data_IF_266561996136
#
_entry.id   IF_266561996136
#
_cell.length_a   1.000
_cell.length_b   1.000
_cell.length_c   1.000
_cell.angle_alpha   90.00
_cell.angle_beta   90.00
_cell.angle_gamma   90.00
#
_symmetry.space_group_name_H-M   'P 1'
#
loop_
_entity.id
_entity.type
_entity.pdbx_description
1 polymer ?
#
# COMPACT_ATOMS: atom_id res chain seq x y z
N UNK A 1 -18.10 20.83 61.10
CA UNK A 1 -16.86 20.91 60.36
C UNK A 1 -16.71 19.00 60.80
N UNK A 2 -16.09 17.80 60.50
CA UNK A 2 -15.93 17.35 59.27
C UNK A 2 -17.35 16.40 58.98
N UNK A 3 -17.69 16.38 57.84
CA UNK A 3 -17.49 16.43 56.40
C UNK A 3 -17.35 14.74 55.99
N UNK A 4 -18.61 13.73 56.03
CA UNK A 4 -17.87 12.32 55.53
C UNK A 4 -18.68 12.69 53.74
N UNK A 5 -18.20 12.19 53.48
CA UNK A 5 -17.75 12.29 52.09
C UNK A 5 -18.15 10.79 51.42
N UNK A 6 -19.38 11.46 50.76
CA UNK A 6 -19.60 10.89 49.05
C UNK A 6 -19.53 9.47 49.00
N UNK A 7 -21.44 8.77 49.15
CA UNK A 7 -22.12 8.18 47.55
C UNK A 7 -21.83 7.15 47.17
N UNK A 8 -22.04 5.59 47.61
CA UNK A 8 -22.26 4.82 46.88
C UNK A 8 -21.67 4.19 45.34
N UNK A 9 -21.14 2.60 45.54
CA UNK A 9 -20.49 2.15 44.19
C UNK A 9 -21.07 2.77 42.85
N UNK A 10 -20.31 3.20 42.09
CA UNK A 10 -20.21 3.76 40.47
C UNK A 10 -21.41 2.93 39.82
N UNK A 11 -22.54 3.38 39.59
CA UNK A 11 -23.63 2.93 38.33
C UNK A 11 -22.81 3.35 37.47
N UNK A 12 -22.43 2.24 36.61
CA UNK A 12 -21.93 2.34 34.96
C UNK A 12 -23.62 2.92 34.21
N UNK A 13 -23.42 4.50 34.33
CA UNK A 13 -24.50 4.89 33.33
C UNK A 13 -24.98 3.99 32.01
N UNK A 14 -25.82 3.49 31.43
CA UNK A 14 -25.69 3.23 30.33
C UNK A 14 -25.83 4.68 29.48
N UNK A 15 -24.84 5.00 28.92
CA UNK A 15 -24.84 6.18 27.92
C UNK A 15 -26.14 6.04 27.15
N UNK A 16 -26.18 7.75 26.89
CA UNK A 16 -28.28 7.61 26.18
C UNK A 16 -27.91 6.73 24.80
N UNK A 17 -28.92 6.40 24.26
CA UNK A 17 -29.21 5.83 22.82
C UNK A 17 -29.17 7.01 22.36
N UNK A 18 -28.60 7.49 21.22
CA UNK A 18 -28.09 9.01 20.51
C UNK A 18 -28.94 8.19 18.91
N UNK A 19 -30.35 8.96 18.65
CA UNK A 19 -30.80 8.81 17.84
C UNK A 19 -30.53 9.87 16.71
N UNK A 20 -29.16 8.93 16.37
CA UNK A 20 -28.47 9.52 15.18
C UNK A 20 -29.21 8.93 14.08
N UNK A 21 -28.94 9.46 12.71
CA UNK A 21 -28.96 8.78 11.63
C UNK A 21 -28.64 7.38 11.57
N UNK A 22 -29.19 6.18 11.56
CA UNK A 22 -28.76 4.81 11.43
C UNK A 22 -27.25 4.65 11.18
N UNK A 23 -26.48 4.75 12.04
CA UNK A 23 -24.81 4.32 12.42
C UNK A 23 -24.47 2.61 12.19
N UNK A 24 -24.24 2.32 11.75
CA UNK A 24 -24.10 0.85 11.87
C UNK A 24 -22.25 0.87 12.18
N UNK A 25 -21.93 -0.30 12.81
CA UNK A 25 -20.72 -0.55 13.09
C UNK A 25 -19.68 -1.14 12.24
N UNK A 26 -18.43 -0.42 12.30
CA UNK A 26 -17.53 -0.85 11.20
C UNK A 26 -17.28 -2.21 11.25
N UNK A 27 -17.32 -3.45 10.66
CA UNK A 27 -16.32 -4.57 10.70
C UNK A 27 -15.11 -4.30 10.70
N UNK A 28 -14.33 -5.48 11.60
CA UNK A 28 -12.76 -5.70 11.14
C UNK A 28 -13.26 -6.20 10.08
N UNK A 29 -11.99 -6.02 8.92
CA UNK A 29 -11.38 -6.13 7.78
C UNK A 29 -10.31 -6.61 7.64
N UNK A 30 -9.26 -5.67 8.22
CA UNK A 30 -8.01 -6.26 8.52
C UNK A 30 -7.47 -7.51 8.72
N UNK A 31 -5.93 -8.45 7.69
CA UNK A 31 -5.77 -9.33 7.96
C UNK A 31 -6.74 -10.42 6.90
N UNK A 32 -7.82 -10.06 6.62
CA UNK A 32 -8.72 -10.48 5.88
C UNK A 32 -8.35 -10.08 3.92
N UNK A 33 -8.35 -10.95 3.25
CA UNK A 33 -8.49 -11.03 1.60
C UNK A 33 -9.53 -9.79 1.10
N UNK A 34 -9.16 -8.97 0.07
CA UNK A 34 -9.85 -8.13 -0.34
C UNK A 34 -11.30 -8.46 -0.57
N UNK A 35 -11.70 -9.31 -1.09
CA UNK A 35 -12.91 -10.12 -1.55
C UNK A 35 -13.95 -10.08 -0.47
N UNK A 36 -13.52 -10.97 0.68
CA UNK A 36 -14.09 -11.13 2.05
C UNK A 36 -14.66 -9.83 2.58
N UNK A 37 -13.35 -9.03 2.45
CA UNK A 37 -13.42 -7.66 3.66
C UNK A 37 -14.87 -7.04 2.45
N UNK A 38 -14.40 -6.84 1.73
CA UNK A 38 -15.80 -5.82 0.51
C UNK A 38 -16.99 -6.57 1.01
N UNK A 39 -17.10 -7.83 1.11
CA UNK A 39 -18.46 -8.24 1.20
C UNK A 39 -18.87 -8.61 2.30
N UNK A 40 -18.18 -8.41 4.03
CA UNK A 40 -18.59 -8.08 5.31
C UNK A 40 -18.70 -6.17 5.06
N UNK A 41 -18.09 -5.43 4.56
CA UNK A 41 -18.65 -3.99 4.69
C UNK A 41 -19.73 -3.83 3.46
N UNK A 42 -20.18 -4.51 2.68
CA UNK A 42 -21.78 -4.23 2.22
C UNK A 42 -22.61 -4.80 2.91
N UNK A 43 -22.31 -6.26 3.36
CA UNK A 43 -23.42 -6.35 4.43
C UNK A 43 -23.95 -5.70 5.76
N UNK A 44 -22.69 -5.26 6.48
CA UNK A 44 -22.89 -3.91 7.12
C UNK A 44 -23.85 -2.53 6.42
N UNK A 45 -23.75 -2.63 5.18
CA UNK A 45 -24.29 -1.63 4.74
C UNK A 45 -23.33 -0.42 4.31
N UNK A 46 -22.23 -0.53 4.01
CA UNK A 46 -21.52 0.41 4.26
C UNK A 46 -19.91 -0.04 2.78
N UNK A 47 -19.93 1.36 1.82
CA UNK A 47 -19.22 1.31 0.78
C UNK A 47 -17.54 1.15 1.17
N UNK A 48 -17.17 0.06 0.47
CA UNK A 48 -15.60 -0.13 1.00
C UNK A 48 -15.28 0.50 -0.26
N UNK A 49 -14.14 0.88 -0.48
CA UNK A 49 -12.71 1.67 -1.40
C UNK A 49 -11.34 0.81 -1.33
N UNK A 50 -10.96 0.15 -2.04
CA UNK A 50 -9.56 -0.24 -2.10
C UNK A 50 -8.68 0.35 -2.26
N UNK A 51 -7.65 1.11 -2.07
CA UNK A 51 -6.07 1.47 -1.85
C UNK A 51 -5.23 0.94 -1.98
N UNK A 52 -4.08 0.67 -2.85
CA UNK A 52 -3.16 -0.05 -2.73
C UNK A 52 -1.74 -0.35 -2.30
N UNK A 53 -1.23 -0.75 -1.32
CA UNK A 53 -0.18 -0.21 -0.68
C UNK A 53 0.85 -1.50 -0.65
N UNK A 54 1.98 -1.14 -1.06
CA UNK A 54 3.26 -2.24 -0.76
C UNK A 54 3.68 -2.59 0.60
N UNK A 55 3.96 -3.61 1.32
CA UNK A 55 3.68 -4.19 2.93
C UNK A 55 4.50 -5.81 2.56
N UNK A 56 4.86 -5.72 3.62
CA UNK A 56 5.78 -6.97 4.02
C UNK A 56 4.59 -8.30 4.82
N UNK A 57 2.86 -7.87 4.38
CA UNK A 57 2.13 -8.57 4.65
C UNK A 57 1.46 -9.84 2.98
N UNK A 58 1.22 -10.69 2.52
CA UNK A 58 0.84 -11.12 1.18
C UNK A 58 -0.08 -10.70 0.94
N UNK A 59 -0.01 -10.58 -0.49
CA UNK A 59 -0.61 -9.69 -1.84
C UNK A 59 -2.32 -9.93 -1.42
N UNK A 60 -2.54 -9.22 -1.69
CA UNK A 60 -4.47 -9.16 -1.84
C UNK A 60 -4.88 -8.95 -0.18
N UNK A 61 -4.10 -9.20 0.91
CA UNK A 61 -4.40 -8.92 1.77
C UNK A 61 -4.98 -7.47 2.46
N UNK A 62 -6.09 -7.29 3.31
CA UNK A 62 -6.09 -5.36 4.07
C UNK A 62 -5.02 -5.63 5.03
N UNK A 63 -4.36 -4.07 5.01
CA UNK A 63 -3.40 -4.11 5.94
C UNK A 63 -3.31 -3.10 7.05
N UNK A 64 -5.00 -2.19 6.28
CA UNK A 64 -5.26 -1.19 7.02
C UNK A 64 -6.53 -1.28 6.70
N UNK A 65 -7.24 -0.17 7.53
CA UNK A 65 -8.60 0.11 7.29
C UNK A 65 -8.97 1.10 7.98
N UNK A 66 -9.67 2.37 7.48
CA UNK A 66 -9.85 3.17 8.12
C UNK A 66 -11.64 3.28 7.44
N UNK A 67 -12.95 3.72 8.47
CA UNK A 67 -12.39 4.59 9.86
C UNK A 67 -12.04 2.89 10.67
N UNK A 68 -11.53 2.99 11.89
CA UNK A 68 -11.02 1.64 12.55
C UNK A 68 -12.48 0.90 12.87
N UNK A 69 -12.03 -0.78 13.01
CA UNK A 69 -13.22 -1.38 13.24
C UNK A 69 -13.84 -1.40 14.41
N UNK A 70 -15.06 -1.15 14.68
CA UNK A 70 -15.74 -0.79 15.64
C UNK A 70 -16.39 0.76 16.26
N UNK A 71 -15.91 1.45 15.33
CA UNK A 71 -16.02 2.99 15.11
C UNK A 71 -17.32 3.11 14.26
N UNK A 72 -18.46 3.89 14.66
CA UNK A 72 -19.57 4.29 14.07
C UNK A 72 -19.41 4.84 12.66
N UNK A 73 -20.02 4.28 11.77
CA UNK A 73 -20.14 5.04 10.19
C UNK A 73 -21.64 5.32 10.14
N UNK A 74 -21.64 6.20 9.28
CA UNK A 74 -23.32 6.53 9.01
C UNK A 74 -23.64 5.09 7.86
N UNK A 75 -24.97 4.87 7.79
CA UNK A 75 -25.09 3.90 6.38
C UNK A 75 -24.68 4.43 5.20
N UNK A 76 -24.10 3.96 4.18
CA UNK A 76 -23.69 3.80 2.83
C UNK A 76 -22.27 4.90 2.90
N UNK A 77 -21.51 4.94 4.43
CA UNK A 77 -20.26 5.54 4.46
C UNK A 77 -19.36 4.95 3.64
N UNK A 78 -18.49 5.51 3.22
CA UNK A 78 -16.60 4.70 2.22
C UNK A 78 -15.56 4.35 3.62
N UNK A 79 -15.75 3.99 3.60
CA UNK A 79 -14.46 2.69 4.22
C UNK A 79 -13.55 2.82 3.26
N UNK A 80 -12.12 3.05 3.73
CA UNK A 80 -11.04 2.94 3.11
C UNK A 80 -10.21 1.38 3.43
N UNK A 81 -9.97 0.85 2.50
CA UNK A 81 -9.45 -0.44 2.79
C UNK A 81 -8.05 -0.06 2.13
N UNK A 82 -6.95 -0.26 3.09
CA UNK A 82 -5.52 -0.47 1.98
C UNK A 82 -5.27 -2.23 2.09
N UNK A 83 -5.07 -2.57 0.75
CA UNK A 83 -4.98 -4.08 0.46
C UNK A 83 -3.11 -4.13 0.31
N UNK A 84 -2.65 -4.85 0.89
CA UNK A 84 -1.04 -5.09 0.63
C UNK A 84 -1.21 -5.68 -0.84
N UNK A 85 0.02 -4.66 -1.62
CA UNK A 85 0.35 -5.91 -3.15
C UNK A 85 1.48 -6.74 -3.04
N UNK A 86 1.21 -7.02 -1.70
CA UNK A 86 3.09 -7.64 -1.45
C UNK A 86 4.48 -6.84 -1.24
N UNK A 87 5.36 -7.30 -0.93
CA UNK A 87 6.65 -7.14 -0.93
C UNK A 87 7.29 -7.15 -2.32
N UNK A 88 6.63 -7.71 -3.10
CA UNK A 88 7.26 -8.17 -4.46
C UNK A 88 6.51 -7.49 -5.64
N UNK A 89 5.59 -6.26 -5.38
CA UNK A 89 5.38 -5.35 -6.45
C UNK A 89 6.76 -4.45 -6.50
N UNK A 90 7.51 -4.42 -6.06
CA UNK A 90 8.83 -4.89 -6.59
C UNK A 90 9.61 -5.89 -6.52
N UNK A 91 9.63 -6.56 -7.42
CA UNK A 91 10.42 -7.74 -7.74
C UNK A 91 11.77 -6.95 -7.62
N UNK A 92 12.32 -6.89 -6.14
CA UNK A 92 13.78 -6.63 -6.36
C UNK A 92 14.75 -7.21 -6.88
N UNK A 93 14.80 -7.03 -8.12
CA UNK A 93 16.08 -7.45 -9.36
C UNK A 93 16.96 -6.90 -8.88
N UNK A 94 18.35 -7.73 -9.02
CA UNK A 94 19.33 -7.54 -9.36
C UNK A 94 19.90 -6.44 -10.84
N UNK A 95 20.01 -5.20 -11.21
CA UNK A 95 20.21 -4.57 -11.82
C UNK A 95 21.74 -5.22 -12.98
N UNK A 96 21.32 -5.85 -13.85
CA UNK A 96 22.33 -6.47 -14.66
C UNK A 96 23.19 -5.44 -15.49
N UNK A 97 24.34 -5.94 -15.32
CA UNK A 97 25.75 -5.24 -15.88
C UNK A 97 25.33 -5.20 -17.23
N UNK A 98 24.88 -4.17 -17.91
CA UNK A 98 24.48 -3.34 -19.16
C UNK A 98 25.76 -2.57 -19.98
N UNK A 99 26.80 -2.12 -19.17
CA UNK A 99 28.22 -1.24 -19.82
C UNK A 99 28.51 -1.92 -20.75
N UNK A 100 29.28 -1.51 -21.63
CA UNK A 100 29.84 -1.89 -22.93
C UNK A 100 29.11 -2.80 -23.78
N UNK A 101 27.87 -2.79 -23.48
CA UNK A 101 26.51 -3.15 -24.36
C UNK A 101 26.12 -1.94 -25.23
N UNK A 102 25.71 -2.28 -26.14
CA UNK A 102 24.72 -1.55 -27.56
C UNK A 102 23.39 -1.30 -26.65
N UNK A 103 23.03 0.30 -26.69
CA UNK A 103 22.35 0.67 -26.07
C UNK A 103 20.75 0.33 -26.31
N UNK A 104 20.52 -0.55 -27.49
CA UNK A 104 19.58 -1.16 -27.92
C UNK A 104 19.33 -2.47 -27.05
N UNK A 105 20.31 -2.92 -26.53
CA UNK A 105 20.85 -4.24 -26.22
C UNK A 105 20.22 -4.01 -24.80
N UNK A 106 20.98 -3.42 -24.08
CA UNK A 106 21.09 -2.67 -23.05
C UNK A 106 19.62 -2.50 -22.23
N UNK A 107 19.10 -1.70 -23.29
CA UNK A 107 17.69 -1.54 -22.97
C UNK A 107 16.78 -2.50 -22.82
N UNK A 108 17.15 -3.32 -23.97
CA UNK A 108 16.27 -4.37 -23.88
C UNK A 108 15.94 -5.65 -22.93
N UNK A 109 17.41 -5.52 -22.46
CA UNK A 109 18.05 -6.58 -21.06
C UNK A 109 16.94 -6.07 -19.70
N UNK A 110 17.11 -4.59 -19.75
CA UNK A 110 16.51 -4.09 -18.57
C UNK A 110 15.09 -3.81 -18.88
N UNK A 111 14.42 -3.55 -19.82
CA UNK A 111 12.78 -3.55 -20.25
C UNK A 111 12.01 -5.08 -19.93
N UNK A 112 13.18 -6.33 -19.98
CA UNK A 112 12.71 -8.07 -19.87
C UNK A 112 12.44 -7.78 -18.71
N UNK A 113 12.77 -7.22 -17.83
CA UNK A 113 12.88 -7.47 -16.31
C UNK A 113 12.13 -6.15 -15.92
N UNK A 114 11.01 -5.98 -16.61
CA UNK A 114 10.74 -4.81 -16.13
C UNK A 114 11.31 -3.43 -15.89
N UNK A 115 12.23 -2.77 -15.77
CA UNK A 115 12.70 -1.97 -15.64
C UNK A 115 12.53 -0.98 -16.77
N UNK A 116 12.42 0.26 -16.24
CA UNK A 116 12.41 2.00 -17.32
C UNK A 116 13.44 2.17 -17.85
N UNK A 117 14.33 2.71 -18.76
CA UNK A 117 15.49 2.92 -19.65
C UNK A 117 14.98 4.50 -19.68
N UNK A 118 16.06 5.09 -19.17
CA UNK A 118 16.02 6.55 -19.44
C UNK A 118 17.76 6.18 -20.30
N UNK A 119 17.78 6.95 -21.45
CA UNK A 119 19.38 7.02 -22.36
C UNK A 119 19.15 8.52 -22.02
N UNK A 120 20.95 8.41 -21.39
CA UNK A 120 21.47 10.01 -21.56
C UNK A 120 23.06 9.69 -22.50
N UNK A 121 22.72 10.36 -23.77
CA UNK A 121 23.87 10.69 -24.80
C UNK A 121 24.77 11.70 -24.48
N UNK A 122 26.28 12.21 -23.87
CA UNK A 122 27.13 12.81 -24.05
C UNK A 122 28.04 12.40 -24.87
N UNK A 123 28.22 11.65 -25.67
CA UNK A 123 29.14 11.90 -26.93
C UNK A 123 28.35 10.96 -28.53
N UNK A 124 29.34 10.72 -29.37
CA UNK A 124 28.88 10.56 -30.63
C UNK A 124 28.66 8.99 -30.45
N UNK A 125 29.20 7.95 -29.97
CA UNK A 125 28.49 6.15 -29.87
C UNK A 125 27.59 6.25 -29.28
N UNK A 126 27.22 4.40 -29.25
CA UNK A 126 25.99 4.17 -29.50
C UNK A 126 26.21 2.87 -28.12
N UNK A 127 27.56 2.84 -27.19
CA UNK A 127 27.60 2.19 -26.48
C UNK A 127 27.37 2.76 -24.88
N UNK A 128 27.12 2.08 -23.95
CA UNK A 128 26.64 2.01 -22.62
C UNK A 128 28.08 2.51 -21.86
N UNK A 129 28.49 3.41 -21.70
CA UNK A 129 29.41 3.83 -20.44
C UNK A 129 29.35 3.58 -19.19
N UNK A 130 28.33 3.84 -18.47
CA UNK A 130 27.49 3.87 -17.41
C UNK A 130 26.30 3.62 -17.07
N UNK A 131 25.47 3.17 -15.42
CA UNK A 131 24.71 3.06 -15.34
C UNK A 131 24.25 2.98 -14.11
N UNK A 132 23.03 4.08 -14.05
CA UNK A 132 22.46 4.21 -12.49
C UNK A 132 21.02 3.60 -12.48
N UNK A 133 21.11 2.96 -11.59
CA UNK A 133 22.33 2.33 -10.51
C UNK A 133 23.21 1.47 -10.88
N UNK A 134 24.28 1.59 -10.19
CA UNK A 134 25.22 0.78 -10.05
C UNK A 134 24.72 -1.05 -10.68
N UNK A 135 25.43 -1.66 -11.27
CA UNK A 135 25.20 -3.16 -11.27
C UNK A 135 24.95 -4.19 -10.32
N UNK A 136 25.04 -5.12 -10.44
CA UNK A 136 24.42 -6.00 -9.33
C UNK A 136 23.84 -4.98 -7.80
N UNK A 137 23.30 -3.92 -7.89
CA UNK A 137 22.06 -3.08 -7.07
C UNK A 137 20.97 -4.18 -6.98
N UNK A 138 20.35 -4.49 -6.18
CA UNK A 138 18.79 -4.73 -6.00
C UNK A 138 17.81 -3.80 -6.28
N UNK A 139 17.06 -4.16 -7.15
CA UNK A 139 16.34 -2.65 -7.38
C UNK A 139 14.47 -3.12 -7.30
N UNK A 140 14.33 -1.90 -7.09
CA UNK A 140 12.23 -2.52 -7.82
C UNK A 140 12.39 -2.42 -8.79
N UNK A 141 11.54 -3.95 -9.34
CA UNK A 141 11.04 -3.77 -10.69
C UNK A 141 10.15 -2.61 -10.99
N UNK A 142 10.41 -2.16 -12.55
CA UNK A 142 9.75 -0.86 -12.60
C UNK A 142 10.55 0.57 -12.14
N UNK A 143 11.69 0.64 -11.88
CA UNK A 143 12.47 1.53 -11.43
C UNK A 143 13.03 2.15 -12.73
N UNK A 144 13.69 3.14 -12.60
CA UNK A 144 13.81 4.03 -13.61
C UNK A 144 15.58 3.99 -13.68
N UNK A 145 16.16 3.10 -14.81
CA UNK A 145 17.34 2.45 -14.75
C UNK A 145 17.74 3.47 -15.78
N UNK A 146 18.76 4.56 -15.60
CA UNK A 146 19.80 6.09 -16.25
C UNK A 146 20.89 5.02 -16.63
N UNK A 147 20.53 5.18 -18.44
CA UNK A 147 22.06 4.72 -19.06
C UNK A 147 22.92 5.51 -19.55
N UNK A 148 24.25 6.08 -19.55
CA UNK A 148 25.08 6.91 -20.08
C UNK A 148 26.03 6.28 -21.38
N UNK A 149 25.43 7.10 -22.54
CA UNK A 149 26.63 6.48 -23.52
C UNK A 149 26.89 7.58 -23.65
N UNK A 150 28.30 7.30 -24.76
CA UNK A 150 29.47 8.11 -25.42
C UNK A 150 29.69 8.10 -26.54
#
# INVERSE_FOLDING_TARGET
QTGETTERPGTTAPTPTTTGPAQVAVPNVVGLAQTPALRRLRAAGLKGVVAYRTSTQPRGRVIEQRPAAGSRANRNAVVRLVVSIGQGAAEELEVPDVRDQDEVSARQTLEDLGFRVEIIRTGDGDTVEDQQPAPGVTSASGMVVTLFGG
#
